data_IF_669762762138
#
_entry.id   IF_669762762138
#
_cell.length_a   1.000
_cell.length_b   1.000
_cell.length_c   1.000
_cell.angle_alpha   90.00
_cell.angle_beta   90.00
_cell.angle_gamma   90.00
#
_symmetry.space_group_name_H-M   'P 1'
#
loop_
_entity.id
_entity.type
_entity.pdbx_description
1 polymer ?
#
# COMPACT_ATOMS: atom_id res chain seq x y z
N UNK A 1 7.90 6.11 -30.65
CA UNK A 1 8.82 5.51 -29.87
C UNK A 1 8.44 6.47 -28.59
N UNK A 2 8.89 7.82 -28.88
CA UNK A 2 8.82 8.11 -26.96
C UNK A 2 7.55 8.11 -26.32
N UNK A 3 6.65 8.12 -26.71
CA UNK A 3 4.79 7.96 -25.86
C UNK A 3 5.40 6.60 -25.64
N UNK A 4 5.98 5.63 -25.95
CA UNK A 4 5.69 4.21 -25.61
C UNK A 4 6.38 3.99 -24.28
N UNK A 5 8.03 4.64 -24.13
CA UNK A 5 8.95 4.82 -23.32
C UNK A 5 8.27 5.21 -22.08
N UNK A 6 7.56 6.55 -22.56
CA UNK A 6 7.55 7.49 -21.12
C UNK A 6 6.14 6.87 -20.40
N UNK A 7 5.44 6.25 -21.05
CA UNK A 7 4.33 5.19 -20.51
C UNK A 7 5.01 4.04 -19.65
N UNK A 8 5.64 2.98 -20.55
CA UNK A 8 6.41 2.30 -19.64
C UNK A 8 7.61 2.79 -18.48
N UNK A 9 7.87 3.99 -18.34
CA UNK A 9 8.22 4.35 -17.01
C UNK A 9 6.83 5.18 -16.16
N UNK A 10 6.26 5.68 -16.08
CA UNK A 10 5.37 6.00 -15.83
C UNK A 10 4.40 5.13 -15.07
N UNK A 11 4.04 4.07 -16.28
CA UNK A 11 3.78 2.61 -15.34
C UNK A 11 4.60 1.66 -14.13
N UNK A 12 5.93 1.79 -14.41
CA UNK A 12 6.99 1.37 -13.41
C UNK A 12 6.93 2.44 -11.93
N UNK A 13 6.26 3.45 -12.22
CA UNK A 13 6.59 3.96 -11.08
C UNK A 13 4.84 3.93 -10.46
N UNK A 14 4.07 3.84 -11.00
CA UNK A 14 2.94 3.72 -10.36
C UNK A 14 2.82 2.31 -9.86
N UNK A 15 3.41 1.08 -10.53
CA UNK A 15 3.84 -0.25 -10.32
C UNK A 15 4.14 0.25 -8.96
N UNK A 16 5.13 0.75 -9.17
CA UNK A 16 6.23 0.75 -7.32
C UNK A 16 5.46 1.41 -6.68
N UNK A 17 4.49 2.68 -6.57
CA UNK A 17 3.78 3.21 -5.70
C UNK A 17 2.38 1.81 -5.15
N UNK A 18 2.17 1.68 -5.87
CA UNK A 18 0.72 0.35 -5.57
C UNK A 18 1.60 -0.80 -4.96
N UNK A 19 2.59 -1.14 -5.21
CA UNK A 19 3.65 -1.95 -4.18
C UNK A 19 3.69 -1.68 -2.88
N UNK A 20 4.12 -0.28 -2.60
CA UNK A 20 4.12 0.15 -1.49
C UNK A 20 2.69 -0.13 -0.60
N UNK A 21 1.79 0.87 -1.08
CA UNK A 21 0.51 0.39 -0.51
C UNK A 21 0.03 -0.89 -0.45
N UNK A 22 0.15 -1.86 -1.53
CA UNK A 22 -0.18 -3.29 -1.31
C UNK A 22 -0.19 -4.53 -0.26
N UNK A 23 1.64 -3.91 -0.24
CA UNK A 23 2.20 -4.86 0.07
C UNK A 23 2.40 -4.59 1.80
N UNK A 24 1.75 -4.06 2.48
CA UNK A 24 0.98 -3.97 3.83
C UNK A 24 -0.11 -4.51 3.64
N UNK A 25 -0.86 -4.07 2.70
CA UNK A 25 -2.57 -4.87 2.72
C UNK A 25 -2.23 -6.09 2.62
N UNK A 26 -1.09 -6.67 1.77
CA UNK A 26 -1.50 -8.08 1.63
C UNK A 26 -0.99 -8.71 2.79
N UNK A 27 0.02 -8.00 3.64
CA UNK A 27 0.06 -8.92 4.70
C UNK A 27 -0.56 -8.96 6.52
N UNK A 28 -1.31 -7.60 6.31
CA UNK A 28 -2.78 -8.03 6.77
C UNK A 28 -3.54 -8.63 6.43
N UNK A 29 -3.96 -8.78 5.26
CA UNK A 29 -5.12 -9.83 4.88
C UNK A 29 -4.76 -11.09 4.44
N UNK A 30 -3.27 -11.52 4.95
CA UNK A 30 -2.68 -12.91 4.61
C UNK A 30 -2.67 -13.59 6.46
N UNK A 31 -2.33 -12.77 7.03
CA UNK A 31 -2.79 -13.31 8.41
C UNK A 31 -3.93 -13.03 9.40
N UNK A 32 -4.56 -12.07 9.14
CA UNK A 32 -5.88 -12.09 9.58
C UNK A 32 -7.30 -12.30 8.72
N UNK A 33 -7.37 -12.57 7.58
CA UNK A 33 -8.09 -13.16 6.38
C UNK A 33 -9.19 -11.92 6.77
N UNK A 34 -8.61 -11.04 7.37
CA UNK A 34 -9.88 -9.75 6.93
C UNK A 34 -9.51 -8.54 5.85
N UNK A 35 -9.97 -8.04 5.03
CA UNK A 35 -10.10 -6.44 4.00
C UNK A 35 -10.15 -5.60 5.12
N UNK A 36 -8.84 -5.15 5.21
CA UNK A 36 -9.15 -4.02 5.99
C UNK A 36 -9.13 -2.49 5.18
N UNK A 37 -10.45 -2.57 5.41
CA UNK A 37 -10.82 -0.88 4.55
C UNK A 37 -10.03 0.15 4.88
N UNK A 38 -9.43 0.60 6.32
CA UNK A 38 -8.62 1.21 6.57
C UNK A 38 -7.56 1.77 5.77
N UNK A 39 -7.04 0.60 5.30
CA UNK A 39 -5.61 0.67 4.52
C UNK A 39 -5.09 1.96 3.67
N UNK A 40 -5.99 2.49 2.44
CA UNK A 40 -6.47 3.54 2.11
C UNK A 40 -5.84 4.84 2.86
N UNK A 41 -6.98 4.68 3.99
CA UNK A 41 -6.80 5.60 4.78
C UNK A 41 -5.42 6.43 5.53
N UNK A 42 -4.83 4.85 5.58
CA UNK A 42 -3.88 4.78 6.14
C UNK A 42 -2.40 5.38 5.48
N UNK A 43 -2.34 5.15 3.85
CA UNK A 43 -1.74 5.97 2.73
C UNK A 43 -2.38 7.21 2.61
N UNK A 44 -3.61 7.87 2.38
CA UNK A 44 -3.72 9.22 2.31
C UNK A 44 -3.25 9.99 3.86
N UNK A 45 -3.12 9.51 5.31
CA UNK A 45 -3.16 10.03 6.68
C UNK A 45 -1.39 10.11 6.33
N UNK A 46 -0.57 9.06 5.82
CA UNK A 46 0.78 9.55 5.47
C UNK A 46 0.91 10.67 4.38
N UNK A 47 0.51 10.76 3.38
CA UNK A 47 0.39 11.98 2.67
C UNK A 47 0.60 13.05 2.75
N UNK A 48 -0.41 13.50 3.95
CA UNK A 48 -0.96 14.58 4.57
C UNK A 48 -0.10 14.82 5.60
N UNK A 49 1.16 13.71 6.45
CA UNK A 49 1.75 13.98 7.21
C UNK A 49 3.02 14.68 6.68
N UNK A 50 3.32 14.27 5.29
CA UNK A 50 4.51 15.07 4.53
C UNK A 50 4.17 16.02 4.33
N UNK A 51 2.87 16.41 3.94
CA UNK A 51 2.40 17.63 3.43
C UNK A 51 2.61 18.54 4.39
N UNK A 52 2.66 18.41 5.49
CA UNK A 52 2.76 19.70 6.86
C UNK A 52 4.34 19.41 7.14
N UNK A 53 4.93 18.34 7.54
CA UNK A 53 6.20 17.93 7.31
C UNK A 53 7.11 19.06 6.37
N UNK A 54 7.20 18.74 5.85
CA UNK A 54 7.86 19.15 4.65
C UNK A 54 7.46 20.83 4.13
N UNK A 55 6.24 21.27 4.94
CA UNK A 55 6.07 22.94 4.41
C UNK A 55 6.37 23.59 5.40
N UNK A 56 6.05 23.07 6.87
CA UNK A 56 6.49 23.31 8.41
C UNK A 56 8.03 23.75 8.56
N UNK A 57 9.02 22.68 8.03
CA UNK A 57 10.12 22.56 8.39
C UNK A 57 10.71 22.66 6.91
N UNK A 58 11.59 23.82 6.82
CA UNK A 58 12.54 23.58 5.02
C UNK A 58 13.52 23.05 5.21
N UNK A 59 13.44 22.28 4.20
CA UNK A 59 14.71 21.14 4.11
C UNK A 59 14.63 19.43 4.79
N UNK A 60 13.44 19.55 5.58
CA UNK A 60 13.26 18.12 5.94
C UNK A 60 13.47 17.01 4.98
N UNK A 61 14.38 15.95 5.38
CA UNK A 61 14.52 14.62 4.12
C UNK A 61 13.14 14.04 4.12
N UNK A 62 13.29 13.71 3.42
CA UNK A 62 11.44 13.09 2.46
C UNK A 62 11.79 11.26 3.40
N UNK A 63 12.94 10.89 3.26
CA UNK A 63 13.03 9.48 4.34
C UNK A 63 12.71 9.94 5.88
N UNK A 64 13.56 10.79 6.06
CA UNK A 64 13.59 10.40 7.85
C UNK A 64 11.40 11.29 7.24
N UNK A 65 10.93 12.04 6.88
CA UNK A 65 9.59 11.99 6.80
C UNK A 65 8.67 10.79 6.83
N UNK A 66 9.18 10.03 5.82
CA UNK A 66 8.42 8.46 5.40
C UNK A 66 9.02 7.76 6.86
N UNK A 67 9.61 7.31 7.32
CA UNK A 67 9.94 6.65 8.83
C UNK A 67 8.87 7.28 9.90
N UNK A 68 9.15 8.53 10.16
CA UNK A 68 8.59 9.11 11.19
C UNK A 68 6.64 9.18 10.89
N UNK A 69 6.11 9.21 9.74
CA UNK A 69 5.27 8.64 9.08
C UNK A 69 4.74 7.52 9.28
N UNK A 70 5.59 6.76 9.12
CA UNK A 70 5.28 5.37 9.02
C UNK A 70 5.14 4.94 10.29
N UNK A 71 5.92 5.18 11.27
CA UNK A 71 6.20 5.01 12.79
C UNK A 71 4.52 5.48 13.23
N UNK A 72 4.66 6.54 13.00
CA UNK A 72 3.25 7.01 13.55
C UNK A 72 1.67 6.79 13.47
N UNK A 73 1.64 6.42 11.60
CA UNK A 73 0.62 5.71 11.01
C UNK A 73 0.29 4.39 11.79
N UNK A 74 1.52 3.55 11.79
CA UNK A 74 1.62 1.94 12.13
C UNK A 74 1.16 2.10 13.49
N UNK A 75 1.63 2.66 14.55
CA UNK A 75 1.00 2.93 15.83
C UNK A 75 -0.18 3.29 15.81
N UNK A 76 -0.86 4.10 15.24
CA UNK A 76 -2.04 4.54 15.04
C UNK A 76 -3.29 3.62 14.71
N UNK A 77 -2.58 2.28 13.49
CA UNK A 77 -2.76 1.20 13.31
C UNK A 77 -3.15 0.43 14.58
N UNK A 78 -1.73 -0.11 15.25
CA UNK A 78 -1.73 -0.92 15.76
C UNK A 78 -2.49 -0.24 17.13
N UNK A 79 -3.05 0.71 17.59
CA UNK A 79 -3.58 0.72 18.56
C UNK A 79 -5.37 0.47 17.99
N UNK A 80 -5.38 1.07 17.08
CA UNK A 80 -6.97 0.47 16.72
C UNK A 80 -7.27 -0.63 16.73
N UNK A 81 -6.30 -1.97 15.71
CA UNK A 81 -6.48 -3.07 16.00
C UNK A 81 -6.57 -3.68 17.17
N UNK A 82 -5.33 -2.97 18.48
CA UNK A 82 -5.68 -3.31 19.76
C UNK A 82 -6.87 -3.67 20.20
N UNK A 83 -7.03 -2.21 20.36
CA UNK A 83 -8.42 -1.56 21.12
C UNK A 83 -9.48 -2.04 20.40
N UNK A 84 -9.74 -2.08 19.00
CA UNK A 84 -10.81 -2.60 18.67
C UNK A 84 -11.40 -3.80 17.63
N UNK A 85 -10.53 -3.92 17.05
CA UNK A 85 -10.48 -5.36 15.98
C UNK A 85 -10.45 -6.24 16.79
N UNK A 86 -8.99 -6.29 17.83
CA UNK A 86 -8.60 -7.81 18.78
C UNK A 86 -10.39 -8.28 19.30
N UNK A 87 -10.82 -7.28 19.51
CA UNK A 87 -12.32 -7.56 20.59
C UNK A 87 -13.80 -8.07 19.43
N UNK A 88 -13.60 -7.95 18.28
CA UNK A 88 -14.28 -8.56 17.25
C UNK A 88 -14.32 -9.73 16.01
N UNK A 89 -12.63 -10.44 16.91
CA UNK A 89 -12.08 -11.30 15.82
C UNK A 89 -13.51 -12.65 15.72
N UNK A 90 -14.50 -12.60 16.49
CA UNK A 90 -15.43 -13.95 16.39
C UNK A 90 -16.19 -13.12 14.99
N UNK A 91 -16.37 -12.01 14.88
CA UNK A 91 -17.27 -11.28 14.02
C UNK A 91 -16.68 -10.67 12.73
N UNK A 92 -16.54 -11.33 11.54
CA UNK A 92 -15.63 -10.65 10.32
C UNK A 92 -16.27 -9.94 9.41
N UNK A 93 -17.75 -9.66 9.81
CA UNK A 93 -18.51 -8.17 8.86
C UNK A 93 -18.75 -7.52 10.14
N UNK A 94 -18.21 -7.49 11.72
CA UNK A 94 -17.90 -6.61 12.41
C UNK A 94 -16.42 -5.74 12.32
N UNK A 95 -15.78 -6.27 11.59
CA UNK A 95 -14.30 -5.88 11.85
C UNK A 95 -14.33 -5.28 10.38
N UNK A 96 -14.86 -5.45 8.91
CA UNK A 96 -15.22 -4.70 7.70
C UNK A 96 -15.96 -3.86 8.33
N UNK A 97 -16.91 -3.63 8.88
CA UNK A 97 -17.90 -2.39 8.88
C UNK A 97 -17.04 -1.36 9.71
N UNK A 98 -16.02 -2.01 11.21
CA UNK A 98 -15.50 -1.39 11.98
C UNK A 98 -14.51 -0.28 10.95
N UNK A 99 -13.74 -1.11 10.05
CA UNK A 99 -12.40 -0.80 9.07
C UNK A 99 -13.16 0.18 8.30
N UNK A 100 -14.41 0.14 7.60
CA UNK A 100 -14.79 1.31 6.80
C UNK A 100 -15.36 2.47 7.90
N UNK A 101 -15.94 2.57 8.76
CA UNK A 101 -15.97 3.27 9.95
C UNK A 101 -14.74 4.17 10.17
N UNK A 102 -13.70 3.19 10.43
CA UNK A 102 -12.16 4.18 10.56
C UNK A 102 -11.45 4.74 9.58
N UNK A 103 -11.89 4.16 8.54
CA UNK A 103 -11.38 5.24 7.18
C UNK A 103 -12.19 6.37 6.98
N UNK A 104 -13.94 6.34 7.53
CA UNK A 104 -14.41 7.37 7.34
C UNK A 104 -13.68 8.53 8.62
N UNK A 105 -13.58 8.21 9.51
CA UNK A 105 -13.22 8.57 10.65
C UNK A 105 -11.73 9.74 10.39
N UNK A 106 -10.81 8.71 9.89
CA UNK A 106 -9.57 9.64 9.44
C UNK A 106 -9.86 10.64 8.40
N UNK A 107 -10.48 9.92 7.39
CA UNK A 107 -10.90 11.02 6.21
C UNK A 107 -11.61 12.47 6.58
N UNK A 108 -12.35 12.30 7.33
CA UNK A 108 -13.32 13.65 7.92
C UNK A 108 -12.00 14.41 8.79
N UNK A 109 -11.44 13.73 10.01
CA UNK A 109 -10.05 13.98 10.43
C UNK A 109 -9.25 14.77 9.55
N UNK A 110 -8.98 14.17 8.30
CA UNK A 110 -8.10 14.80 7.69
C UNK A 110 -8.71 16.56 6.76
N UNK A 111 -10.17 16.35 6.78
CA UNK A 111 -10.76 17.29 5.84
C UNK A 111 -11.03 18.33 7.07
N UNK A 112 -11.42 18.00 8.45
CA UNK A 112 -11.40 19.20 9.39
C UNK A 112 -10.13 19.89 9.57
N UNK A 113 -8.89 18.95 9.73
CA UNK A 113 -7.83 19.24 10.27
C UNK A 113 -6.83 20.08 9.20
N UNK A 114 -7.06 19.91 7.79
CA UNK A 114 -6.31 20.04 7.03
C UNK A 114 -7.04 21.28 5.46
N UNK A 115 -8.64 21.10 5.43
CA UNK A 115 -9.21 21.09 4.92
C UNK A 115 -9.69 20.94 3.53
N UNK A 116 -10.62 20.99 2.54
CA UNK A 116 -11.13 20.27 1.43
C UNK A 116 -9.89 20.48 0.06
N UNK A 117 -9.29 21.40 0.35
CA UNK A 117 -8.24 21.72 -1.28
C UNK A 117 -7.29 20.82 -1.16
N UNK A 118 -6.47 20.42 -2.86
CA UNK A 118 -5.29 19.53 -2.77
C UNK A 118 -4.22 20.28 -2.05
N UNK A 119 -3.31 19.84 -1.50
CA UNK A 119 -2.09 19.88 -0.96
C UNK A 119 -1.12 19.64 -1.46
N UNK A 120 -0.34 20.13 -2.35
CA UNK A 120 1.03 19.72 -2.83
C UNK A 120 1.70 19.34 -2.11
N UNK A 121 2.31 17.86 -2.00
CA UNK A 121 3.53 17.65 -1.53
C UNK A 121 4.87 18.01 -2.46
N UNK A 122 5.77 18.44 -1.99
CA UNK A 122 7.34 19.26 -2.24
C UNK A 122 8.01 18.18 -2.99
N UNK A 123 8.78 18.38 -4.03
CA UNK A 123 9.61 17.39 -4.50
C UNK A 123 11.15 17.62 -3.74
N UNK A 124 11.69 16.59 -2.96
CA UNK A 124 13.23 16.84 -2.52
C UNK A 124 14.07 17.75 -3.95
N UNK A 125 14.69 18.91 -3.23
CA UNK A 125 15.40 19.76 -4.12
C UNK A 125 16.47 18.95 -5.04
N UNK A 126 17.26 17.82 -4.33
CA UNK A 126 18.00 16.71 -4.94
C UNK A 126 17.23 15.73 -5.97
N UNK A 127 16.46 15.94 -6.44
CA UNK A 127 15.20 14.84 -6.73
C UNK A 127 14.42 15.53 -7.74
N UNK A 128 14.69 16.81 -7.76
CA UNK A 128 13.86 17.58 -9.53
C UNK A 128 14.50 17.72 -9.85
N UNK A 129 16.23 17.83 -10.30
CA UNK A 129 16.92 17.98 -11.79
C UNK A 129 15.91 16.42 -12.80
N UNK A 130 15.70 16.71 -13.70
CA UNK A 130 15.14 15.01 -14.57
C UNK A 130 15.94 14.36 -15.28
N UNK A 131 16.12 13.26 -15.07
CA UNK A 131 17.33 12.39 -15.55
C UNK A 131 17.24 12.16 -17.69
N UNK A 132 18.39 12.84 -17.68
CA UNK A 132 18.18 12.11 -19.59
C UNK A 132 18.77 10.88 -19.43
N UNK A 133 17.86 9.99 -20.42
CA UNK A 133 18.08 8.66 -20.77
C UNK A 133 17.78 8.18 -22.43
N UNK A 134 19.04 8.31 -22.86
CA UNK A 134 18.48 7.98 -24.28
C UNK A 134 17.83 9.11 -25.29
N UNK A 135 18.12 10.23 -24.93
CA UNK A 135 17.46 11.53 -25.44
C UNK A 135 16.03 12.28 -24.74
N UNK A 136 15.76 11.46 -23.80
CA UNK A 136 14.35 11.22 -23.01
C UNK A 136 14.70 12.18 -21.79
N UNK A 137 13.67 12.84 -21.68
CA UNK A 137 13.82 13.73 -19.90
C UNK A 137 12.55 12.82 -19.47
N UNK A 138 12.89 12.28 -18.11
CA UNK A 138 11.74 11.84 -17.24
C UNK A 138 12.40 12.26 -15.59
N UNK A 139 11.33 12.48 -15.02
CA UNK A 139 11.12 12.78 -13.17
C UNK A 139 12.42 12.22 -12.16
N UNK A 140 13.58 12.80 -12.03
CA UNK A 140 14.18 11.76 -11.12
C UNK A 140 13.47 11.22 -9.95
N UNK A 141 12.47 11.54 -9.45
CA UNK A 141 11.98 11.19 -8.02
C UNK A 141 10.73 10.25 -8.61
N UNK A 142 10.42 9.55 -9.90
CA UNK A 142 9.67 8.57 -10.45
C UNK A 142 10.27 7.31 -10.26
N UNK A 143 11.69 7.73 -10.76
CA UNK A 143 12.69 6.20 -10.95
C UNK A 143 12.74 6.58 -9.50
N UNK A 144 13.57 6.93 -9.09
CA UNK A 144 13.82 7.11 -6.91
C UNK A 144 12.76 5.96 -6.24
N UNK A 145 11.20 6.10 -7.21
CA UNK A 145 10.18 5.55 -6.10
C UNK A 145 10.07 4.19 -6.27
N UNK A 146 10.61 3.54 -7.54
CA UNK A 146 10.80 2.31 -8.00
C UNK A 146 11.55 1.59 -7.54
N UNK A 147 13.19 2.34 -7.21
CA UNK A 147 14.18 1.55 -6.35
C UNK A 147 13.64 1.99 -5.46
N UNK A 148 12.50 2.32 -4.51
CA UNK A 148 12.32 2.56 -2.70
C UNK A 148 11.60 1.50 -3.24
N UNK A 149 10.52 0.95 -3.87
CA UNK A 149 9.67 -0.13 -4.03
C UNK A 149 10.22 -1.51 -4.13
N UNK A 150 11.48 -1.46 -4.88
CA UNK A 150 12.75 -2.86 -5.17
C UNK A 150 13.22 -2.95 -3.75
N UNK A 151 13.48 -1.74 -3.64
CA UNK A 151 14.04 -1.47 -1.72
C UNK A 151 13.20 -2.74 -0.17
N UNK A 152 12.00 -2.20 -0.60
CA UNK A 152 10.56 -2.28 0.10
C UNK A 152 10.48 -3.74 -0.12
N UNK A 153 10.35 -4.41 -1.31
CA UNK A 153 10.44 -5.96 -1.48
C UNK A 153 11.49 -6.61 -0.83
N UNK A 154 12.82 -6.06 -0.97
CA UNK A 154 14.02 -6.52 -0.81
C UNK A 154 13.90 -7.01 0.71
N UNK A 155 13.38 -6.00 1.16
CA UNK A 155 13.60 -5.90 2.75
C UNK A 155 12.09 -6.65 3.80
N UNK A 156 11.34 -6.60 3.16
CA UNK A 156 9.67 -7.25 3.52
C UNK A 156 10.70 -9.00 2.82
N UNK A 157 10.96 -9.11 1.76
CA UNK A 157 11.33 -10.63 1.49
C UNK A 157 11.96 -11.04 2.70
N UNK A 158 12.97 -10.32 3.36
CA UNK A 158 14.16 -10.68 3.94
C UNK A 158 13.61 -10.89 5.68
N UNK A 159 12.65 -9.93 5.95
CA UNK A 159 11.88 -10.03 7.29
C UNK A 159 11.23 -11.14 6.98
N UNK A 160 10.19 -11.47 6.08
CA UNK A 160 9.51 -12.94 6.11
C UNK A 160 10.21 -14.05 5.69
N UNK A 161 10.91 -13.80 5.12
CA UNK A 161 11.47 -15.25 5.21
C UNK A 161 12.70 -15.80 5.98
N UNK A 162 13.85 -14.72 6.51
CA UNK A 162 14.66 -14.80 7.28
C UNK A 162 14.67 -14.61 8.72
N UNK A 163 13.58 -14.43 8.98
CA UNK A 163 13.33 -13.92 10.39
C UNK A 163 12.76 -14.88 11.38
N UNK A 164 12.70 -14.47 12.80
CA UNK A 164 11.90 -15.27 13.38
C UNK A 164 10.31 -14.99 13.19
N UNK A 165 10.32 -13.70 13.29
CA UNK A 165 8.78 -12.78 13.21
C UNK A 165 8.31 -13.60 11.46
N UNK A 166 9.08 -13.77 10.67
CA UNK A 166 8.45 -14.28 9.26
C UNK A 166 7.93 -15.30 9.59
N UNK A 167 8.82 -16.52 10.63
CA UNK A 167 8.26 -17.93 10.61
C UNK A 167 6.77 -17.77 11.66
N UNK A 168 6.72 -16.80 12.63
CA UNK A 168 5.49 -16.46 13.60
C UNK A 168 4.23 -16.23 12.56
N UNK A 169 4.45 -15.13 11.10
CA UNK A 169 3.53 -14.77 10.36
C UNK A 169 2.77 -16.09 9.45
N UNK A 170 4.14 -16.56 9.25
CA UNK A 170 3.95 -18.11 7.93
C UNK A 170 3.32 -18.93 8.44
N UNK A 171 3.36 -19.44 10.14
CA UNK A 171 2.90 -20.69 10.71
C UNK A 171 1.10 -20.18 11.11
N UNK A 172 1.05 -18.73 11.55
CA UNK A 172 -0.38 -17.99 11.96
C UNK A 172 -0.97 -18.05 10.48
N UNK A 173 -0.15 -17.80 9.36
CA UNK A 173 -1.11 -17.62 8.17
C UNK A 173 -1.98 -19.08 7.31
N UNK A 174 -1.05 -19.90 7.82
CA UNK A 174 -1.13 -21.66 7.35
C UNK A 174 -2.11 -21.79 8.27
N UNK A 175 -1.82 -22.26 9.30
CA UNK A 175 -3.04 -22.60 10.96
C UNK A 175 -2.76 -21.95 11.81
N UNK A 176 -3.58 -20.58 12.16
CA UNK A 176 -3.75 -19.65 13.56
C UNK A 176 -4.04 -20.65 14.69
N UNK A 177 -4.71 -21.83 14.65
CA UNK A 177 -5.12 -22.96 15.39
C UNK A 177 -4.27 -23.41 16.23
N UNK A 178 -3.43 -24.36 14.90
CA UNK A 178 -2.04 -24.90 15.48
C UNK A 178 -0.54 -24.04 15.93
N UNK A 179 -0.66 -22.87 15.08
CA UNK A 179 0.51 -21.65 15.87
C UNK A 179 0.21 -21.71 17.61
N UNK A 180 -1.65 -20.96 17.83
CA UNK A 180 -1.65 -20.96 19.19
C UNK A 180 -1.32 -22.53 20.20
N UNK A 181 -1.81 -23.26 19.32
CA UNK A 181 -0.97 -24.78 20.15
C UNK A 181 0.44 -25.20 20.50
N UNK A 182 1.14 -24.49 19.84
CA UNK A 182 2.32 -24.50 19.76
C UNK A 182 3.04 -23.30 20.68
N UNK A 183 2.68 -22.22 21.05
CA UNK A 183 2.56 -21.25 22.05
C UNK A 183 2.95 -20.00 21.40
N UNK A 184 2.92 -19.80 20.46
CA UNK A 184 2.47 -18.47 19.32
C UNK A 184 2.01 -17.39 19.44
N UNK A 185 2.03 -16.50 20.33
CA UNK A 185 1.08 -15.49 20.71
C UNK A 185 0.47 -14.83 19.43
N UNK A 186 -0.63 -15.58 18.37
CA UNK A 186 -1.16 -14.99 17.65
C UNK A 186 -1.98 -13.62 17.85
N UNK A 187 -2.34 -13.32 18.73
CA UNK A 187 -3.02 -11.89 19.07
C UNK A 187 -2.33 -10.55 19.27
N UNK A 188 -0.51 -11.18 19.48
CA UNK A 188 -0.20 -9.67 19.56
C UNK A 188 1.06 -10.04 18.18
N UNK A 189 1.03 -11.07 17.23
CA UNK A 189 1.38 -10.88 16.12
C UNK A 189 0.62 -10.50 14.90
N UNK A 190 -0.80 -10.16 15.12
CA UNK A 190 -2.09 -9.56 14.90
C UNK A 190 -1.70 -7.93 14.80
N UNK A 191 -1.45 -7.45 16.28
CA UNK A 191 -1.54 -6.19 16.18
C UNK A 191 0.14 -5.39 15.47
N UNK A 192 1.27 -6.55 15.51
CA UNK A 192 2.57 -6.16 15.09
C UNK A 192 2.50 -5.86 13.99
N UNK A 193 1.74 -7.20 12.91
CA UNK A 193 1.54 -7.45 11.43
C UNK A 193 0.69 -6.20 11.27
N UNK A 194 -0.31 -5.41 11.83
CA UNK A 194 -1.45 -4.39 11.39
C UNK A 194 -0.56 -3.17 11.48
N UNK A 195 -0.03 -2.94 12.72
CA UNK A 195 1.14 -2.14 12.94
C UNK A 195 2.34 -1.49 11.43
N UNK A 196 2.83 -2.80 11.02
CA UNK A 196 4.43 -2.91 10.02
C UNK A 196 3.06 -2.50 8.92
N UNK A 197 1.82 -3.31 8.25
CA UNK A 197 1.22 -2.39 7.37
C UNK A 197 0.75 -1.89 7.23
N UNK A 198 0.35 -0.98 8.21
CA UNK A 198 -0.18 0.27 8.39
C UNK A 198 0.79 1.30 8.39
N UNK A 199 2.31 0.92 9.12
CA UNK A 199 3.42 1.98 8.91
C UNK A 199 3.20 1.80 6.90
N UNK A 200 4.09 0.95 6.83
CA UNK A 200 4.54 0.97 5.12
C UNK A 200 3.53 1.69 3.95
N UNK A 201 2.16 1.56 4.22
CA UNK A 201 1.10 2.32 3.45
C UNK A 201 1.32 4.00 4.27
N UNK A 202 1.39 4.43 5.31
CA UNK A 202 1.73 5.94 6.13
C UNK A 202 3.51 6.35 5.10
N UNK A 203 4.04 4.98 5.19
CA UNK A 203 5.49 5.81 4.61
C UNK A 203 4.99 5.83 2.94
N UNK A 204 4.25 4.81 2.87
CA UNK A 204 3.95 4.96 0.43
C UNK A 204 3.69 5.91 0.15
N UNK A 205 2.10 6.80 1.48
CA UNK A 205 1.47 7.56 1.47
C UNK A 205 3.05 9.33 1.49
N UNK A 206 3.77 8.86 2.16
CA UNK A 206 4.60 9.90 2.20
C UNK A 206 5.55 10.35 0.80
N UNK A 207 5.93 8.48 0.24
CA UNK A 207 6.91 8.89 -1.36
C UNK A 207 6.02 8.79 -2.26
N UNK A 208 4.25 8.60 -2.15
CA UNK A 208 3.46 8.66 -2.96
C UNK A 208 3.39 10.91 -3.39
N UNK A 209 3.18 10.99 -2.39
CA UNK A 209 2.49 12.72 -2.35
C UNK A 209 3.34 13.49 -3.31
N UNK A 210 4.76 13.51 -3.05
CA UNK A 210 5.11 14.08 -4.32
C UNK A 210 4.06 14.27 -5.93
N UNK A 211 3.78 12.66 -6.64
CA UNK A 211 2.96 12.37 -7.17
C UNK A 211 1.74 12.73 -7.65
N UNK A 212 1.26 12.24 -6.43
CA UNK A 212 -0.35 12.56 -6.41
C UNK A 212 -0.88 13.44 -5.27
N UNK A 213 -0.41 13.97 -4.28
CA UNK A 213 -1.13 15.81 -3.67
C UNK A 213 -1.45 14.41 -2.75
N UNK A 214 -1.87 15.54 -1.45
CA UNK A 214 -2.91 15.13 -0.38
C UNK A 214 -4.13 15.98 -0.60
N UNK A 215 -4.89 15.09 -0.64
CA UNK A 215 -6.60 15.28 -1.04
C UNK A 215 -7.42 14.46 -0.22
N UNK A 216 -8.57 15.34 0.69
CA UNK A 216 -9.67 14.50 0.81
C UNK A 216 -10.11 13.91 -0.33
N UNK A 217 -10.17 12.06 0.12
CA UNK A 217 -10.86 11.13 -0.99
C UNK A 217 -9.78 10.59 -1.43
N UNK A 218 -8.48 10.73 -1.27
CA UNK A 218 -7.41 10.15 -2.09
C UNK A 218 -7.29 8.41 -1.25
N UNK A 219 -7.89 8.04 -0.24
CA UNK A 219 -8.12 6.92 0.62
C UNK A 219 -9.10 6.28 -0.50
N UNK A 220 -10.43 6.80 -0.88
CA UNK A 220 -11.27 6.34 -1.97
C UNK A 220 -10.82 5.65 -3.37
N UNK A 221 -9.64 6.33 -3.87
CA UNK A 221 -8.99 6.12 -4.83
C UNK A 221 -7.81 5.17 -5.04
N UNK A 222 -7.38 5.42 -3.88
CA UNK A 222 -6.23 4.12 -3.52
C UNK A 222 -6.87 2.96 -3.17
N UNK A 223 -7.50 2.68 -1.85
CA UNK A 223 -8.10 1.15 -1.91
C UNK A 223 -8.76 0.73 -2.68
N UNK A 224 -9.36 0.68 -3.98
CA UNK A 224 -9.73 -0.04 -4.73
C UNK A 224 -7.97 -0.33 -5.30
N UNK A 225 -7.24 -0.09 -5.88
CA UNK A 225 -6.42 -0.82 -6.48
C UNK A 225 -5.48 -1.30 -5.68
N UNK A 226 -5.15 -0.88 -4.66
CA UNK A 226 -4.71 -1.82 -3.76
C UNK A 226 -5.36 -3.03 -3.52
N UNK A 227 -6.55 -3.23 -3.35
CA UNK A 227 -7.64 -4.89 -3.34
C UNK A 227 -7.25 -5.47 -4.56
N UNK A 228 -7.30 -4.78 -5.52
CA UNK A 228 -7.02 -5.41 -7.37
C UNK A 228 -5.88 -6.05 -7.43
N UNK A 229 -4.83 -5.18 -7.00
CA UNK A 229 -3.31 -5.88 -6.45
C UNK A 229 -3.42 -7.11 -5.79
N UNK A 230 -3.79 -6.97 -4.69
CA UNK A 230 -3.70 -7.92 -3.80
C UNK A 230 -4.39 -8.93 -4.05
N UNK A 231 -5.82 -8.68 -4.48
CA UNK A 231 -6.79 -10.06 -5.41
C UNK A 231 -5.87 -10.69 -6.48
N UNK A 232 -5.23 -9.95 -7.18
CA UNK A 232 -4.95 -10.64 -8.51
C UNK A 232 -3.15 -11.32 -8.18
N UNK A 233 -2.61 -10.61 -7.00
CA UNK A 233 -0.97 -10.93 -6.88
C UNK A 233 -1.48 -12.66 -6.03
N UNK A 234 -2.73 -12.60 -5.64
CA UNK A 234 -3.04 -13.60 -4.64
C UNK A 234 -3.07 -12.98 -3.20
N UNK A 235 -3.77 -13.35 -2.07
CA UNK A 235 -3.89 -13.17 -1.10
C UNK A 235 -2.68 -13.67 -0.25
N UNK A 236 -2.16 -12.67 0.65
CA UNK A 236 -0.86 -13.06 1.30
C UNK A 236 0.32 -13.43 1.11
N UNK A 237 0.68 -13.52 -0.42
CA UNK A 237 1.64 -13.49 -1.57
C UNK A 237 2.22 -12.52 -1.72
N UNK A 238 3.75 -11.59 -1.01
CA UNK A 238 4.79 -10.54 -1.22
C UNK A 238 4.92 -10.32 -2.33
N UNK A 239 5.42 -11.76 -2.83
CA UNK A 239 5.69 -11.85 -4.96
C UNK A 239 4.61 -11.38 -5.52
N UNK A 240 3.70 -12.13 -4.97
CA UNK A 240 2.02 -11.54 -5.89
C UNK A 240 1.46 -9.94 -5.73
N UNK A 241 1.82 -9.41 -4.50
CA UNK A 241 1.71 -8.11 -4.46
C UNK A 241 3.09 -7.67 -5.35
N UNK A 242 4.08 -8.02 -5.31
CA UNK A 242 4.82 -7.04 -5.96
C UNK A 242 4.89 -7.22 -7.82
N UNK A 243 4.90 -8.69 -8.38
CA UNK A 243 4.03 -8.86 -9.73
C UNK A 243 2.85 -8.28 -10.25
N UNK A 244 1.42 -8.10 -9.13
CA UNK A 244 0.71 -7.31 -9.26
C UNK A 244 0.49 -6.21 -9.50
N UNK A 245 1.44 -5.49 -8.21
CA UNK A 245 1.54 -4.31 -8.57
C UNK A 245 2.35 -3.11 -9.81
N UNK A 246 2.68 -3.84 -10.44
CA UNK A 246 3.48 -4.19 -11.65
C UNK A 246 2.38 -4.19 -13.22
N UNK A 247 1.89 -5.28 -13.01
CA UNK A 247 1.16 -5.44 -13.96
C UNK A 247 -0.32 -4.59 -14.26
N UNK A 248 -0.69 -4.41 -12.77
CA UNK A 248 -1.75 -3.17 -12.25
C UNK A 248 -1.33 -2.08 -13.18
N UNK A 249 0.29 -1.53 -12.58
CA UNK A 249 0.13 0.32 -13.27
C UNK A 249 0.43 -0.37 -14.95
N UNK A 250 1.25 -1.39 -15.36
CA UNK A 250 0.93 -1.17 -17.03
C UNK A 250 -0.38 -1.03 -16.96
N UNK A 251 -0.93 -1.90 -17.09
CA UNK A 251 -2.65 -1.76 -17.14
C UNK A 251 -3.45 -0.38 -17.05
N UNK A 252 -3.18 0.22 -16.01
CA UNK A 252 -3.91 1.23 -15.13
C UNK A 252 -2.98 2.23 -16.28
N UNK A 253 -1.95 2.59 -16.46
CA UNK A 253 -1.09 3.42 -17.30
C UNK A 253 -1.57 3.51 -18.95
N UNK A 254 -1.80 2.18 -19.44
CA UNK A 254 -1.86 2.09 -20.75
C UNK A 254 -3.19 3.01 -21.14
N UNK A 255 -3.79 1.58 -19.89
CA UNK A 255 -5.59 1.93 -20.31
C UNK A 255 -6.28 3.05 -20.42
N UNK A 256 -5.61 4.09 -19.46
CA UNK A 256 -5.95 5.59 -19.24
C UNK A 256 -5.19 6.22 -20.45
N UNK A 257 -4.48 5.94 -21.20
CA UNK A 257 -3.50 6.68 -21.79
C UNK A 257 -4.30 6.54 -23.20
N UNK A 258 -4.64 4.91 -23.60
CA UNK A 258 -5.33 4.60 -24.79
C UNK A 258 -7.21 4.55 -24.73
N UNK A 259 -7.48 4.27 -23.90
CA UNK A 259 -8.58 4.32 -23.57
C UNK A 259 -9.40 4.96 -22.16
N UNK A 260 -9.35 6.20 -22.24
CA UNK A 260 -9.43 7.10 -20.82
C UNK A 260 -11.01 6.93 -20.51
N UNK A 261 -11.98 6.66 -21.67
CA UNK A 261 -13.36 6.25 -21.44
C UNK A 261 -13.64 4.94 -20.34
N UNK A 262 -12.68 4.03 -20.65
CA UNK A 262 -12.76 2.86 -20.56
C UNK A 262 -11.80 2.54 -19.19
N UNK A 263 -11.01 3.54 -18.56
CA UNK A 263 -9.59 3.11 -17.76
C UNK A 263 -10.39 2.21 -16.66
N UNK A 264 -11.12 2.07 -15.91
CA UNK A 264 -11.82 1.77 -14.91
C UNK A 264 -11.94 0.21 -15.20
N UNK A 265 -12.68 0.40 -16.46
CA UNK A 265 -12.93 -1.08 -16.88
C UNK A 265 -12.17 -2.36 -17.24
N UNK A 266 -11.03 -1.54 -18.20
CA UNK A 266 -10.12 -1.92 -18.17
C UNK A 266 -8.99 -2.40 -16.84
N UNK A 267 -9.38 -1.79 -15.64
CA UNK A 267 -8.23 -1.81 -14.27
C UNK A 267 -9.35 -3.01 -13.83
N UNK A 268 -9.92 -3.37 -14.08
CA UNK A 268 -10.72 -4.27 -13.30
C UNK A 268 -11.22 -5.66 -13.85
N UNK A 269 -11.14 -5.34 -15.13
CA UNK A 269 -11.13 -6.77 -16.17
C UNK A 269 -9.99 -7.63 -15.88
N UNK A 270 -8.47 -7.47 -15.42
CA UNK A 270 -7.86 -8.24 -15.59
C UNK A 270 -7.72 -9.02 -13.93
N UNK A 271 -8.33 -8.34 -12.49
CA UNK A 271 -8.78 -9.11 -11.88
C UNK A 271 -9.63 -10.09 -12.34
N UNK A 272 -10.53 -9.75 -12.84
CA UNK A 272 -11.89 -10.72 -13.32
C UNK A 272 -11.41 -11.73 -13.99
N UNK A 273 -11.15 -11.90 -14.93
CA UNK A 273 -10.17 -12.84 -15.43
C UNK A 273 -9.51 -13.88 -14.10
N UNK A 274 -8.74 -13.14 -13.70
CA UNK A 274 -7.73 -13.94 -12.75
C UNK A 274 -8.72 -14.77 -11.99
N UNK A 275 -9.47 -13.88 -11.11
CA UNK A 275 -10.62 -14.64 -10.05
C UNK A 275 -11.31 -15.60 -10.81
N UNK A 276 -11.64 -15.77 -12.27
CA UNK A 276 -12.62 -16.75 -12.95
C UNK A 276 -11.94 -18.06 -13.24
N UNK A 277 -10.31 -18.15 -13.86
CA UNK A 277 -9.40 -19.20 -14.31
C UNK A 277 -8.70 -19.54 -12.85
N UNK A 278 -8.08 -18.60 -12.05
CA UNK A 278 -7.37 -18.64 -10.55
C UNK A 278 -7.85 -18.19 -9.42
N UNK A 279 -9.05 -18.57 -8.40
CA UNK A 279 -9.79 -17.89 -7.63
C UNK A 279 -8.43 -17.84 -6.65
N UNK A 280 -7.32 -18.67 -6.38
CA UNK A 280 -6.08 -17.89 -5.53
C UNK A 280 -5.59 -17.09 -6.36
N UNK A 281 -5.65 -16.25 -6.78
CA UNK A 281 -4.71 -14.99 -7.25
C UNK A 281 -3.48 -15.82 -8.24
N UNK A 282 -2.64 -15.28 -8.87
CA UNK A 282 -1.57 -15.56 -9.62
C UNK A 282 -0.50 -16.76 -9.03
N UNK A 283 -0.53 -15.96 -7.53
CA UNK A 283 0.99 -16.34 -6.64
C UNK A 283 0.30 -16.84 -5.29
N UNK A 284 -0.92 -17.30 -5.22
CA UNK A 284 -1.61 -17.80 -4.31
C UNK A 284 -1.15 -18.91 -3.93
N UNK A 285 -1.63 -19.47 -2.49
CA UNK A 285 -1.13 -21.22 -2.39
C UNK A 285 -2.50 -21.88 -2.53
N UNK A 286 -2.44 -23.00 -3.06
CA UNK A 286 -3.99 -23.88 -2.73
C UNK A 286 -3.90 -24.41 -1.39
N UNK A 287 -4.89 -24.41 -0.82
CA UNK A 287 -5.50 -24.60 0.47
C UNK A 287 -5.12 -23.97 1.57
N UNK A 288 -5.65 -22.82 1.20
CA UNK A 288 -5.08 -21.59 2.70
C UNK A 288 -6.43 -21.45 2.83
#
# INVERSE_FOLDING_TARGET
MQFWIIQGLNSLSLGGLLFLLSSGFSLIFGLMRLANLTHGAFFMLGTYFAATAMRSYEGLNIWVTAIGAGVAVGAIGGLFERLVLTRLKANPLGQVLVTLGMSFIISDACLVLWGGDSIPVPTPQYLQAPTRFFGFVFPTYRLVLVGCAVAAAIVLYFLLERTRLGAMIRAGVDDGQMARAVGIPVSNLSTTVFCLGAGIAGAGGVLGGPILSAYPGLDADMLPLALIVVILGGIGSLLGAFVGSFVIGFIYTFGTALFPELAYIILFLPMIFVIAFRPQGLFGRVGA
#
